data_IF_004945846067
#
_entry.id   IF_004945846067
#
_cell.length_a   1.000
_cell.length_b   1.000
_cell.length_c   1.000
_cell.angle_alpha   90.00
_cell.angle_beta   90.00
_cell.angle_gamma   90.00
#
_symmetry.space_group_name_H-M   'P 1'
#
loop_
_entity.id
_entity.type
_entity.pdbx_description
1 polymer ?
#
# COMPACT_ATOMS: atom_id res chain seq x y z
N UNK A 1 -22.34 22.29 -13.94
CA UNK A 1 -21.20 21.84 -14.60
C UNK A 1 -21.44 20.41 -15.42
N UNK A 2 -20.85 20.08 -16.66
CA UNK A 2 -20.91 18.76 -16.66
C UNK A 2 -19.84 17.76 -16.23
N UNK A 3 -20.25 16.52 -15.86
CA UNK A 3 -19.06 15.75 -15.60
C UNK A 3 -17.60 15.93 -16.46
N UNK A 4 -17.43 16.02 -17.33
CA UNK A 4 -16.17 16.50 -18.50
C UNK A 4 -15.96 17.49 -18.06
N UNK A 5 -16.64 18.66 -17.56
CA UNK A 5 -15.74 20.14 -17.25
C UNK A 5 -15.50 19.79 -16.03
N UNK A 6 -16.04 19.13 -15.14
CA UNK A 6 -15.52 18.90 -13.66
C UNK A 6 -14.44 18.54 -13.87
N UNK A 7 -14.08 17.19 -14.34
CA UNK A 7 -13.00 16.74 -14.48
C UNK A 7 -12.17 17.63 -14.93
N UNK A 8 -12.15 18.13 -15.97
CA UNK A 8 -10.36 19.40 -16.65
C UNK A 8 -10.66 20.29 -15.38
N UNK A 9 -11.53 21.02 -14.43
CA UNK A 9 -11.48 22.11 -13.88
C UNK A 9 -10.78 21.52 -12.89
N UNK A 10 -11.26 19.91 -12.44
CA UNK A 10 -10.52 19.64 -11.11
C UNK A 10 -9.31 19.00 -11.06
N UNK A 11 -8.72 18.55 -12.68
CA UNK A 11 -7.70 17.58 -12.48
C UNK A 11 -7.86 16.12 -12.59
N UNK A 12 -9.20 15.71 -12.23
CA UNK A 12 -9.76 14.07 -12.09
C UNK A 12 -10.11 13.83 -13.26
N UNK A 13 -10.26 12.38 -13.08
CA UNK A 13 -10.59 11.62 -14.41
C UNK A 13 -12.55 11.75 -14.16
N UNK A 14 -13.32 11.59 -15.05
CA UNK A 14 -14.23 11.53 -15.26
C UNK A 14 -14.78 9.86 -14.83
N UNK A 15 -14.14 9.27 -14.49
CA UNK A 15 -13.84 7.61 -13.87
C UNK A 15 -13.81 8.06 -12.34
N UNK A 16 -13.13 9.22 -11.84
CA UNK A 16 -12.75 9.18 -10.49
C UNK A 16 -14.05 9.99 -10.08
N UNK A 17 -14.33 10.78 -10.48
CA UNK A 17 -15.84 11.72 -10.59
C UNK A 17 -16.86 10.88 -10.16
N UNK A 18 -17.18 9.85 -10.95
CA UNK A 18 -18.20 8.74 -10.58
C UNK A 18 -18.06 7.68 -9.69
N UNK A 19 -16.90 7.38 -9.20
CA UNK A 19 -16.24 6.69 -8.13
C UNK A 19 -16.48 7.77 -6.74
N UNK A 20 -16.33 8.79 -6.78
CA UNK A 20 -16.77 10.08 -5.64
C UNK A 20 -18.29 10.11 -5.16
N UNK A 21 -18.95 10.00 -6.46
CA UNK A 21 -20.09 10.11 -6.11
C UNK A 21 -21.24 8.60 -6.03
N UNK A 22 -20.09 7.44 -6.48
CA UNK A 22 -20.60 6.77 -5.99
C UNK A 22 -20.19 6.46 -4.27
N UNK A 23 -19.71 6.86 -3.68
CA UNK A 23 -19.48 6.80 -2.43
C UNK A 23 -19.89 8.03 -1.70
N UNK A 24 -21.09 8.77 -2.29
CA UNK A 24 -21.88 10.19 -1.85
C UNK A 24 -21.09 11.19 -1.03
N UNK A 25 -19.87 11.19 -1.79
CA UNK A 25 -18.63 12.13 -1.72
C UNK A 25 -19.45 13.89 -2.58
N UNK A 26 -19.63 13.25 -3.90
CA UNK A 26 -20.23 14.14 -4.56
C UNK A 26 -21.59 14.32 -4.78
N UNK A 27 -22.45 15.04 -5.39
CA UNK A 27 -23.78 14.73 -5.93
C UNK A 27 -24.23 15.35 -7.36
N UNK A 28 -24.76 15.02 -7.95
CA UNK A 28 -25.56 15.70 -9.22
C UNK A 28 -26.71 15.98 -9.57
N UNK A 29 -26.76 16.87 -9.56
CA UNK A 29 -28.74 17.03 -10.08
C UNK A 29 -29.27 16.84 -11.15
N UNK A 30 -30.24 16.28 -11.15
CA UNK A 30 -30.78 16.15 -12.77
C UNK A 30 -31.33 17.62 -13.36
N UNK A 31 -30.68 18.04 -14.50
CA UNK A 31 -31.06 19.28 -15.03
C UNK A 31 -32.43 19.16 -16.07
N UNK A 32 -33.43 19.81 -16.27
CA UNK A 32 -34.49 20.06 -17.10
C UNK A 32 -34.38 19.36 -18.51
N UNK A 33 -32.72 19.78 -18.90
CA UNK A 33 -32.70 19.29 -20.36
C UNK A 33 -32.11 17.43 -20.11
N UNK A 34 -32.31 16.81 -19.05
CA UNK A 34 -32.28 15.29 -18.39
C UNK A 34 -30.72 15.08 -18.62
N UNK A 35 -29.99 15.93 -18.42
CA UNK A 35 -28.75 15.75 -18.03
C UNK A 35 -27.79 15.67 -16.78
N UNK A 36 -27.14 15.30 -15.87
CA UNK A 36 -26.66 15.33 -15.00
C UNK A 36 -25.63 16.75 -14.93
N UNK A 37 -25.57 17.62 -13.80
CA UNK A 37 -25.17 18.53 -13.67
C UNK A 37 -24.99 18.76 -12.24
N UNK A 38 -23.40 19.01 -12.15
CA UNK A 38 -22.85 19.21 -10.49
C UNK A 38 -22.68 20.79 -10.38
N UNK A 39 -23.00 21.21 -9.55
CA UNK A 39 -22.66 22.65 -8.40
C UNK A 39 -21.12 23.24 -9.04
N UNK A 40 -21.21 24.09 -8.51
CA UNK A 40 -19.56 24.73 -8.64
C UNK A 40 -19.18 24.13 -6.83
N UNK A 41 -19.94 24.18 -6.22
CA UNK A 41 -19.68 23.98 -4.46
C UNK A 41 -18.68 22.22 -4.77
N UNK A 42 -18.92 21.51 -5.93
CA UNK A 42 -18.73 20.45 -6.24
C UNK A 42 -16.91 20.19 -6.97
N UNK A 43 -16.69 21.50 -7.39
CA UNK A 43 -15.21 21.84 -7.60
C UNK A 43 -14.18 21.85 -6.42
N UNK A 44 -14.64 22.31 -5.36
CA UNK A 44 -13.99 22.64 -3.95
C UNK A 44 -14.04 21.84 -3.08
N UNK A 45 -15.44 20.49 -3.06
CA UNK A 45 -15.40 19.37 -2.72
C UNK A 45 -14.26 18.44 -3.48
N UNK A 46 -14.25 18.53 -4.32
CA UNK A 46 -13.57 17.84 -5.45
C UNK A 46 -11.92 18.01 -5.18
N UNK A 47 -11.46 19.04 -5.22
CA UNK A 47 -10.20 19.38 -4.59
C UNK A 47 -9.79 19.20 -3.17
N UNK A 48 -10.40 19.69 -2.15
CA UNK A 48 -10.27 18.64 -0.94
C UNK A 48 -10.38 17.36 -0.92
N UNK A 49 -11.11 16.91 -1.73
CA UNK A 49 -11.15 14.79 -1.46
C UNK A 49 -9.65 14.32 -2.13
N UNK A 50 -9.16 15.14 -3.34
CA UNK A 50 -7.94 15.46 -3.88
C UNK A 50 -6.82 15.09 -2.68
N UNK A 51 -6.97 16.42 -1.95
CA UNK A 51 -5.78 16.60 -0.75
C UNK A 51 -5.75 15.58 -0.04
N UNK A 52 -6.89 15.29 0.76
CA UNK A 52 -7.05 14.18 1.64
C UNK A 52 -6.25 13.37 0.82
N UNK A 53 -6.74 12.69 -0.08
CA UNK A 53 -6.36 11.31 -0.76
C UNK A 53 -4.82 11.31 -1.12
N UNK A 54 -4.29 12.44 -1.38
CA UNK A 54 -2.79 13.09 -1.52
C UNK A 54 -2.07 12.92 -0.69
N UNK A 55 -2.67 12.98 0.58
CA UNK A 55 -2.11 12.84 2.11
C UNK A 55 -2.35 11.53 2.64
N UNK A 56 -2.56 10.59 1.54
CA UNK A 56 -2.32 9.01 2.11
C UNK A 56 -4.03 8.25 2.90
N UNK A 57 -5.10 9.57 3.11
CA UNK A 57 -6.02 9.11 3.79
C UNK A 57 -7.01 8.02 2.67
N UNK A 58 -8.09 7.26 2.85
CA UNK A 58 -9.05 5.97 1.51
C UNK A 58 -9.90 7.00 2.01
N UNK A 59 -10.56 6.68 0.94
CA UNK A 59 -12.48 7.26 0.37
C UNK A 59 -13.67 7.05 1.82
N UNK A 60 -13.20 5.83 1.93
CA UNK A 60 -14.03 5.94 3.61
C UNK A 60 -13.43 6.96 4.58
N UNK A 61 -11.93 6.57 4.73
CA UNK A 61 -11.72 7.87 5.53
C UNK A 61 -11.95 9.34 5.28
N UNK A 62 -12.25 10.26 4.04
CA UNK A 62 -12.69 10.91 3.57
C UNK A 62 -14.22 11.02 4.13
N UNK A 63 -15.10 10.28 4.32
CA UNK A 63 -16.77 10.30 4.58
C UNK A 63 -16.23 11.13 6.04
N UNK A 64 -15.51 10.82 6.57
CA UNK A 64 -15.69 11.53 8.26
C UNK A 64 -15.60 13.53 8.26
N UNK A 65 -15.03 13.86 6.84
CA UNK A 65 -14.88 15.21 6.43
C UNK A 65 -16.15 15.50 5.37
N UNK A 66 -17.04 15.14 5.29
CA UNK A 66 -18.25 15.48 4.73
C UNK A 66 -18.35 16.82 4.96
N UNK A 67 -18.67 16.97 6.20
CA UNK A 67 -19.21 18.48 6.80
C UNK A 67 -18.16 19.37 6.49
N UNK A 68 -17.14 19.28 6.14
CA UNK A 68 -15.83 20.82 6.01
C UNK A 68 -15.22 20.59 4.79
N UNK A 69 -15.76 19.57 3.69
CA UNK A 69 -15.25 19.02 2.54
C UNK A 69 -15.98 20.67 1.34
N UNK A 70 -16.82 21.65 1.90
CA UNK A 70 -16.98 22.62 1.29
C UNK A 70 -16.21 23.67 1.63
N UNK A 71 -15.61 23.69 2.84
CA UNK A 71 -14.75 25.10 2.92
C UNK A 71 -13.18 24.85 2.42
N UNK A 72 -12.20 25.40 3.31
CA UNK A 72 -10.49 25.09 3.06
C UNK A 72 -10.29 24.15 4.11
N UNK A 73 -9.93 23.07 3.60
CA UNK A 73 -9.72 21.56 4.76
C UNK A 73 -8.49 21.65 5.17
N UNK A 74 -7.84 22.35 4.31
CA UNK A 74 -6.27 22.64 4.65
C UNK A 74 -6.02 23.67 5.68
N UNK A 75 -6.72 24.89 5.64
CA UNK A 75 -6.88 25.83 6.67
C UNK A 75 -7.71 25.41 7.21
N UNK A 76 -8.48 25.06 7.78
CA UNK A 76 -9.64 25.06 9.14
C UNK A 76 -9.37 24.06 9.97
N UNK A 77 -9.21 24.21 11.09
CA UNK A 77 -9.18 23.17 12.02
C UNK A 77 -9.69 21.88 11.65
N UNK A 78 -9.01 20.72 12.41
CA UNK A 78 -9.50 19.13 12.01
C UNK A 78 -10.70 19.19 13.32
N UNK A 79 -11.91 18.54 12.84
CA UNK A 79 -12.72 17.53 13.79
C UNK A 79 -12.10 16.88 14.95
N UNK A 80 -12.77 16.38 16.12
CA UNK A 80 -11.77 15.96 16.48
C UNK A 80 -11.58 14.02 15.91
N UNK A 81 -13.00 13.93 14.88
CA UNK A 81 -13.44 12.46 14.64
C UNK A 81 -12.46 12.64 13.52
N UNK A 82 -12.53 13.50 12.86
CA UNK A 82 -11.20 14.07 11.49
C UNK A 82 -10.08 13.41 11.54
N UNK A 83 -9.43 14.27 13.20
CA UNK A 83 -8.03 14.30 13.70
C UNK A 83 -7.47 12.31 13.99
N UNK A 84 -9.14 11.85 14.80
CA UNK A 84 -8.62 10.62 14.85
C UNK A 84 -8.44 9.71 13.51
N UNK A 85 -9.19 9.96 12.98
CA UNK A 85 -8.96 9.24 11.67
C UNK A 85 -7.81 9.68 10.94
N UNK A 86 -7.17 10.44 10.80
CA UNK A 86 -5.83 10.52 10.67
C UNK A 86 -4.77 10.01 11.26
N UNK A 87 -4.81 10.46 12.51
CA UNK A 87 -3.63 9.52 13.62
C UNK A 87 -3.68 8.48 13.21
N UNK A 88 -5.29 7.35 12.95
CA UNK A 88 -4.93 5.59 12.84
C UNK A 88 -4.80 5.63 11.57
N UNK A 89 -4.84 6.43 10.59
CA UNK A 89 -4.09 6.02 9.32
C UNK A 89 -2.91 6.60 9.40
N UNK A 90 -2.22 7.45 10.27
CA UNK A 90 -0.41 7.70 10.21
C UNK A 90 -0.11 6.46 10.70
N UNK A 91 -1.00 5.95 11.96
CA UNK A 91 -0.03 4.82 12.39
C UNK A 91 0.36 3.72 10.86
N UNK A 92 -1.00 3.59 10.44
CA UNK A 92 -1.00 2.71 9.58
C UNK A 92 -0.03 2.28 8.23
N UNK A 93 0.58 3.94 8.35
CA UNK A 93 1.37 4.40 7.45
C UNK A 93 2.83 4.07 7.68
N UNK A 94 3.06 4.30 9.02
CA UNK A 94 4.35 3.91 9.72
C UNK A 94 4.54 2.85 9.98
N UNK A 95 3.69 2.00 9.84
CA UNK A 95 3.80 0.63 10.14
C UNK A 95 4.00 -0.37 8.80
N UNK A 96 3.65 0.32 7.44
CA UNK A 96 3.96 -0.33 6.56
C UNK A 96 5.41 0.51 6.16
N UNK A 97 5.85 1.91 6.32
CA UNK A 97 7.01 2.11 5.96
C UNK A 97 8.02 1.48 6.81
N UNK A 98 7.89 0.76 8.05
CA UNK A 98 8.75 0.21 8.78
C UNK A 98 8.94 -1.17 8.51
N UNK A 99 7.91 -1.78 7.94
CA UNK A 99 8.38 -3.21 7.21
C UNK A 99 8.46 -3.12 5.84
N UNK A 100 8.34 -2.35 5.13
CA UNK A 100 9.25 -2.36 3.95
C UNK A 100 10.52 -1.50 4.03
N UNK A 101 11.14 -0.80 5.11
CA UNK A 101 12.59 -0.82 5.36
C UNK A 101 13.34 -1.94 6.25
N UNK A 102 12.44 -3.14 6.50
CA UNK A 102 13.09 -4.31 7.17
C UNK A 102 13.33 -5.14 6.19
N UNK A 103 12.41 -4.79 5.18
CA UNK A 103 12.52 -5.86 3.81
C UNK A 103 13.86 -5.61 2.95
N UNK A 104 13.80 -3.81 2.94
CA UNK A 104 14.88 -3.29 2.60
C UNK A 104 16.15 -3.62 2.51
N UNK A 105 16.01 -3.74 4.25
CA UNK A 105 17.58 -3.72 5.25
C UNK A 105 18.12 -5.41 4.71
N UNK A 106 17.06 -6.75 4.98
CA UNK A 106 17.57 -7.74 4.12
C UNK A 106 17.62 -8.43 2.93
N UNK A 107 16.80 -7.61 1.97
CA UNK A 107 17.62 -7.91 0.50
C UNK A 107 19.23 -6.96 0.35
N UNK A 108 19.39 -6.03 1.28
CA UNK A 108 20.73 -5.15 1.33
C UNK A 108 21.90 -6.02 1.34
N UNK A 109 21.21 -6.94 2.88
CA UNK A 109 22.03 -7.59 3.46
C UNK A 109 22.72 -9.00 2.65
N UNK A 110 21.78 -9.59 1.91
CA UNK A 110 21.69 -10.96 1.06
C UNK A 110 22.44 -10.85 -0.04
N UNK A 111 22.58 -9.54 -0.57
CA UNK A 111 23.21 -8.91 -1.66
C UNK A 111 24.82 -8.36 -1.19
N UNK A 112 25.08 -7.94 -0.23
CA UNK A 112 26.07 -7.94 0.59
C UNK A 112 26.84 -9.24 0.60
N UNK A 113 26.58 -10.25 1.37
CA UNK A 113 27.04 -11.71 1.62
C UNK A 113 26.95 -12.03 -0.04
N UNK A 114 26.14 -12.13 -1.13
CA UNK A 114 26.82 -12.80 -2.14
C UNK A 114 27.38 -12.27 -2.82
N UNK A 115 27.94 -10.95 -2.78
CA UNK A 115 29.21 -10.20 -3.64
C UNK A 115 30.01 -10.59 -2.72
N UNK A 116 30.22 -11.16 -2.03
CA UNK A 116 31.59 -10.86 -0.55
C UNK A 116 31.77 -12.76 -1.40
N UNK A 117 31.10 -13.43 -0.99
CA UNK A 117 30.63 -15.04 -1.85
C UNK A 117 31.74 -14.96 -3.39
N UNK A 118 31.50 -14.01 -4.16
CA UNK A 118 31.84 -13.69 -5.40
C UNK A 118 33.26 -13.25 -4.98
N UNK A 119 34.00 -12.43 -4.62
CA UNK A 119 34.96 -11.70 -4.09
C UNK A 119 35.94 -12.77 -3.62
N UNK A 120 35.96 -13.67 -2.97
CA UNK A 120 36.65 -14.97 -2.56
C UNK A 120 37.30 -16.22 -3.80
N UNK A 121 38.39 -15.49 -4.95
CA UNK A 121 38.47 -16.92 -5.14
C UNK A 121 39.31 -18.01 -4.60
N UNK A 122 38.82 -19.31 -4.69
CA UNK A 122 38.40 -20.02 -3.19
C UNK A 122 37.82 -20.95 -2.99
N UNK A 123 36.94 -21.69 -3.96
CA UNK A 123 35.76 -22.69 -3.47
C UNK A 123 36.74 -23.69 -4.56
N UNK A 124 37.27 -24.19 -4.48
CA UNK A 124 38.20 -25.97 -4.83
C UNK A 124 37.91 -26.89 -3.79
N UNK A 125 36.49 -27.26 -4.47
CA UNK A 125 35.68 -28.29 -4.05
C UNK A 125 36.89 -29.34 -3.59
N UNK A 126 37.91 -29.54 -2.58
CA UNK A 126 37.96 -30.82 -2.95
C UNK A 126 37.08 -32.03 -2.14
N UNK A 127 36.91 -32.94 -2.76
CA UNK A 127 36.42 -34.04 -2.68
C UNK A 127 36.58 -34.55 -1.36
N UNK A 128 35.75 -34.32 -0.05
CA UNK A 128 36.42 -35.67 0.95
C UNK A 128 36.40 -36.86 0.34
N UNK A 129 37.70 -37.44 0.48
CA UNK A 129 37.85 -38.94 0.35
C UNK A 129 36.96 -39.57 1.49
N UNK A 130 36.29 -41.09 1.06
CA UNK A 130 35.40 -41.51 1.94
C UNK A 130 36.39 -42.28 3.02
N UNK A 131 35.02 -42.59 3.84
CA UNK A 131 36.41 -43.65 4.64
C UNK A 131 36.41 -44.38 5.01
N UNK A 132 37.95 -45.05 5.13
CA UNK A 132 38.21 -47.01 4.62
C UNK A 132 36.55 -47.34 5.45
N UNK A 133 36.45 -48.48 4.71
CA UNK A 133 35.64 -50.28 5.08
C UNK A 133 36.37 -50.20 5.91
N UNK A 134 36.74 -50.92 7.28
CA UNK A 134 37.30 -51.94 8.13
C UNK A 134 36.51 -53.23 7.86
N UNK A 135 36.70 -54.32 7.30
CA UNK A 135 35.90 -55.77 7.41
C UNK A 135 35.35 -56.06 8.81
N UNK A 136 34.04 -56.89 8.07
CA UNK A 136 33.19 -57.46 9.39
C UNK A 136 33.89 -58.88 9.50
N UNK A 137 34.47 -59.92 11.01
CA UNK A 137 34.27 -60.84 11.15
C UNK A 137 33.00 -61.50 11.34
N UNK A 138 32.88 -63.00 11.10
CA UNK A 138 31.96 -63.72 10.92
C UNK A 138 31.21 -64.00 12.03
N UNK A 139 29.49 -64.57 11.54
CA UNK A 139 29.06 -65.41 12.77
C UNK A 139 29.19 -66.57 12.91
N UNK A 140 29.26 -66.94 13.79
CA UNK A 140 29.19 -68.73 13.97
C UNK A 140 27.66 -68.89 14.36
N UNK A 141 26.68 -70.15 13.24
CA UNK A 141 25.52 -70.34 13.75
C UNK A 141 25.69 -71.26 15.02
N UNK A 142 24.62 -71.54 15.83
CA UNK A 142 24.06 -72.51 16.16
C UNK A 142 22.49 -72.40 16.73
N UNK A 143 22.20 -73.31 16.38
CA UNK A 143 20.36 -74.13 16.78
C UNK A 143 20.74 -73.88 18.60
N UNK A 144 19.62 -74.04 18.58
CA UNK A 144 18.53 -75.35 19.27
C UNK A 144 17.63 -74.41 20.29
N UNK A 145 16.36 -75.29 19.26
CA UNK A 145 14.83 -75.33 19.91
C UNK A 145 14.06 -74.79 21.09
#
# INVERSE_FOLDING_TARGET
MRIGELARVTGCTPRALRHYEEHGLITSARAANGYREYDEREVTRVRNIRYLLGAGLTLEDVLVFLPCLDGDVAAAPPSPAGLRVGRERLAVLDARIAAQMAARDRLAAALRDAAAALAEPGCEKRPASPPAVSPHPAVPASDAH
#
